data_IF_289091155929
#
_entry.id   IF_289091155929
#
_cell.length_a   1.000
_cell.length_b   1.000
_cell.length_c   1.000
_cell.angle_alpha   90.00
_cell.angle_beta   90.00
_cell.angle_gamma   90.00
#
_symmetry.space_group_name_H-M   'P 1'
#
loop_
_entity.id
_entity.type
_entity.pdbx_description
1 polymer ?
#
# COMPACT_ATOMS: atom_id res chain seq x y z
N UNK A 1 21.41 1.19 5.33
CA UNK A 1 19.81 1.18 5.47
C UNK A 1 19.86 1.85 4.31
N UNK A 2 19.34 1.08 2.72
CA UNK A 2 19.12 2.26 1.95
C UNK A 2 17.88 2.36 2.09
N UNK A 3 18.07 3.98 2.36
CA UNK A 3 16.84 5.08 2.02
C UNK A 3 16.35 4.25 0.45
N UNK A 4 15.55 3.84 -0.37
CA UNK A 4 14.63 3.54 -1.23
C UNK A 4 14.82 4.95 -2.11
N UNK A 5 14.96 5.34 -3.08
CA UNK A 5 15.06 6.53 -3.57
C UNK A 5 13.70 7.11 -3.94
N UNK A 6 12.29 6.38 -3.52
CA UNK A 6 11.09 6.48 -3.96
C UNK A 6 10.46 7.29 -2.72
N UNK A 7 10.58 8.13 -1.71
CA UNK A 7 9.71 8.51 -0.85
C UNK A 7 10.12 10.33 -1.66
N UNK A 8 10.82 10.33 -2.34
CA UNK A 8 10.48 11.71 -3.07
C UNK A 8 8.92 11.85 -4.40
N UNK A 9 9.24 10.53 -4.82
CA UNK A 9 8.04 10.50 -6.48
C UNK A 9 6.79 9.85 -5.00
N UNK A 10 7.00 9.32 -4.31
CA UNK A 10 5.36 8.72 -3.47
C UNK A 10 5.29 9.97 -3.06
N UNK A 11 5.97 10.97 -2.42
CA UNK A 11 5.26 12.43 -1.68
C UNK A 11 4.69 13.10 -3.22
N UNK A 12 5.05 13.20 -3.93
CA UNK A 12 4.95 13.90 -5.41
C UNK A 12 3.49 13.42 -5.45
N UNK A 13 3.30 11.96 -5.78
CA UNK A 13 2.03 11.76 -6.18
C UNK A 13 1.09 11.93 -4.95
N UNK A 14 1.38 11.80 -3.84
CA UNK A 14 0.33 11.93 -2.77
C UNK A 14 -0.01 13.59 -3.13
N UNK A 15 0.90 14.35 -3.89
CA UNK A 15 0.45 16.28 -3.50
C UNK A 15 -0.27 16.44 -4.58
N UNK A 16 0.06 15.36 -5.68
CA UNK A 16 -0.23 16.06 -6.84
C UNK A 16 -1.71 15.36 -7.52
N UNK A 17 -2.36 15.03 -6.81
CA UNK A 17 -3.67 14.38 -6.56
C UNK A 17 -4.00 13.60 -7.62
N UNK A 18 -2.90 12.28 -7.91
CA UNK A 18 -3.07 12.24 -9.13
C UNK A 18 -3.02 10.15 -8.65
N UNK A 19 -3.49 10.33 -7.15
CA UNK A 19 -4.26 8.88 -6.53
C UNK A 19 -5.04 9.57 -5.58
N UNK A 20 -6.12 8.56 -5.54
CA UNK A 20 -7.61 9.00 -4.41
C UNK A 20 -7.57 8.16 -3.25
N UNK A 21 -6.19 8.04 -2.97
CA UNK A 21 -6.06 7.69 -1.91
C UNK A 21 -6.74 5.75 -1.60
N UNK A 22 -6.73 4.71 -2.51
CA UNK A 22 -7.37 3.73 -2.46
C UNK A 22 -6.25 2.72 -3.01
N UNK A 23 -5.85 1.83 -2.07
CA UNK A 23 -4.92 1.24 -2.53
C UNK A 23 -5.62 -0.13 -3.47
N UNK A 24 -6.49 -0.47 -3.74
CA UNK A 24 -7.03 -1.28 -4.76
C UNK A 24 -6.89 -0.45 -6.35
N UNK A 25 -6.78 0.98 -6.23
CA UNK A 25 -6.50 2.12 -7.33
C UNK A 25 -4.91 2.25 -7.45
N UNK A 26 -3.72 1.81 -7.34
CA UNK A 26 -2.36 1.85 -6.65
C UNK A 26 -1.87 1.96 -8.01
N UNK A 27 -2.26 0.78 -9.06
CA UNK A 27 -1.94 0.38 -9.75
C UNK A 27 -1.22 1.77 -11.34
N UNK A 28 -0.36 1.89 -11.89
CA UNK A 28 -0.06 2.97 -12.44
C UNK A 28 -1.13 2.55 -14.15
N UNK A 29 -1.43 3.93 -14.35
CA UNK A 29 -1.92 3.68 -15.63
C UNK A 29 -1.17 3.29 -16.96
N UNK A 30 -1.29 2.92 -17.68
CA UNK A 30 -1.23 2.47 -18.70
C UNK A 30 -0.10 3.82 -19.18
N UNK A 31 -0.25 5.06 -19.36
CA UNK A 31 -0.27 6.32 -19.97
C UNK A 31 1.09 7.11 -18.87
N UNK A 32 1.26 6.40 -17.58
CA UNK A 32 1.88 6.89 -17.03
C UNK A 32 3.18 7.70 -16.75
N UNK A 33 3.53 8.66 -16.18
CA UNK A 33 4.99 9.07 -16.20
C UNK A 33 5.76 8.42 -15.70
N UNK A 34 7.21 7.94 -15.59
CA UNK A 34 8.07 7.27 -15.19
C UNK A 34 8.22 7.90 -13.38
N UNK A 35 7.98 9.21 -13.14
CA UNK A 35 7.97 9.33 -11.68
C UNK A 35 6.23 8.57 -11.02
N UNK A 36 5.78 8.59 -11.76
CA UNK A 36 4.04 8.40 -11.56
C UNK A 36 4.38 6.65 -11.04
N UNK A 37 4.55 5.97 -12.27
CA UNK A 37 5.13 4.53 -11.74
C UNK A 37 5.58 4.40 -10.77
N UNK A 38 6.70 5.29 -10.49
CA UNK A 38 7.34 5.09 -9.17
C UNK A 38 7.07 5.11 -8.00
N UNK A 39 6.24 6.83 -7.80
CA UNK A 39 5.47 6.73 -6.96
C UNK A 39 4.57 5.97 -6.28
N UNK A 40 3.70 5.32 -7.18
CA UNK A 40 3.01 4.28 -7.41
C UNK A 40 3.27 3.02 -6.39
N UNK A 41 4.42 2.40 -7.19
CA UNK A 41 5.52 1.39 -6.82
C UNK A 41 5.78 1.61 -5.19
N UNK A 42 6.07 2.88 -5.11
CA UNK A 42 6.37 3.09 -4.03
C UNK A 42 5.32 2.67 -2.48
N UNK A 43 4.19 3.13 -2.76
CA UNK A 43 2.97 3.59 -2.43
C UNK A 43 2.52 1.86 -1.97
N UNK A 44 2.55 1.26 -3.07
CA UNK A 44 2.14 -0.44 -2.77
C UNK A 44 3.45 -1.10 -1.95
N UNK A 45 4.45 -0.51 -1.85
CA UNK A 45 5.46 -1.31 -1.19
C UNK A 45 5.82 -1.01 0.54
N UNK A 46 5.34 0.94 0.34
CA UNK A 46 4.81 1.09 1.90
C UNK A 46 4.08 0.18 2.46
N UNK A 47 3.35 -0.11 2.13
CA UNK A 47 1.30 -0.74 2.87
C UNK A 47 1.71 -1.85 2.87
N UNK A 48 2.45 -2.71 2.02
CA UNK A 48 3.14 -3.68 2.25
C UNK A 48 4.18 -4.06 3.22
N UNK A 49 5.07 -3.20 3.69
CA UNK A 49 5.57 -2.98 4.94
C UNK A 49 5.29 -3.27 5.82
N UNK A 50 3.99 -1.89 6.05
CA UNK A 50 3.42 -1.78 7.12
C UNK A 50 2.58 -2.86 7.63
N UNK A 51 2.08 -4.05 7.07
CA UNK A 51 1.62 -5.09 7.00
C UNK A 51 2.78 -5.80 7.36
N UNK A 52 3.48 -6.06 6.79
CA UNK A 52 4.63 -6.95 7.64
C UNK A 52 5.34 -6.59 8.60
N UNK A 53 5.73 -5.52 9.00
CA UNK A 53 6.26 -5.13 10.47
C UNK A 53 5.53 -5.22 11.35
N UNK A 54 3.86 -5.36 10.81
CA UNK A 54 3.03 -5.22 12.08
C UNK A 54 2.86 -6.53 12.64
N UNK A 55 2.47 -7.19 11.54
CA UNK A 55 1.76 -9.10 11.41
C UNK A 55 2.79 -9.95 11.32
N UNK A 56 3.71 -9.40 11.02
CA UNK A 56 4.81 -10.28 10.34
C UNK A 56 4.80 -11.05 8.74
N UNK A 57 5.87 -11.25 8.09
CA UNK A 57 5.90 -11.60 6.73
C UNK A 57 4.96 -12.90 5.92
N UNK A 58 5.15 -13.73 7.54
CA UNK A 58 4.30 -14.97 7.12
C UNK A 58 2.74 -14.94 7.01
N UNK A 59 1.97 -14.21 7.73
CA UNK A 59 0.65 -13.83 7.52
C UNK A 59 0.66 -12.42 6.24
N UNK A 60 1.14 -11.78 6.11
CA UNK A 60 1.24 -10.94 4.89
C UNK A 60 1.04 -11.98 3.66
N UNK A 61 1.95 -12.76 3.79
CA UNK A 61 1.83 -13.51 2.43
C UNK A 61 0.47 -14.71 2.31
N UNK A 62 0.17 -15.03 3.70
CA UNK A 62 -1.11 -15.53 3.81
C UNK A 62 -2.35 -14.65 3.10
N UNK A 63 -2.35 -13.43 3.62
CA UNK A 63 -3.47 -12.56 3.00
C UNK A 63 -3.24 -12.62 1.75
N UNK A 64 -1.94 -11.97 0.93
CA UNK A 64 -1.67 -12.09 -0.50
C UNK A 64 -2.04 -13.49 -1.00
N UNK A 65 -2.13 -14.25 -0.50
CA UNK A 65 -2.45 -15.61 -1.54
C UNK A 65 -3.88 -15.75 -1.38
N UNK A 66 -4.45 -15.79 -0.63
CA UNK A 66 -6.09 -15.20 -0.15
C UNK A 66 -6.46 -14.30 -1.01
N UNK A 67 -5.84 -13.41 -1.64
CA UNK A 67 -6.56 -12.24 -2.21
C UNK A 67 -6.32 -12.86 -3.65
N UNK A 68 -4.89 -12.75 -3.76
CA UNK A 68 -4.36 -12.47 -4.93
C UNK A 68 -4.09 -14.00 -5.72
N UNK A 69 -4.22 -15.35 -5.38
CA UNK A 69 -4.27 -16.58 -5.85
C UNK A 69 -5.54 -17.20 -5.96
N UNK A 70 -6.24 -17.14 -4.58
CA UNK A 70 -7.80 -17.83 -4.19
C UNK A 70 -8.84 -17.02 -4.37
N UNK A 71 -8.51 -15.67 -4.95
CA UNK A 71 -9.85 -14.31 -5.60
C UNK A 71 -10.73 -14.14 -4.12
N UNK A 72 -10.55 -14.42 -2.94
CA UNK A 72 -10.76 -14.20 -1.77
C UNK A 72 -11.27 -12.47 -1.56
N UNK A 73 -11.87 -11.88 -1.01
CA UNK A 73 -12.37 -10.60 -1.12
C UNK A 73 -12.00 -10.06 0.24
N UNK A 74 -10.90 -9.03 0.30
CA UNK A 74 -10.06 -8.24 1.08
C UNK A 74 -10.47 -8.31 2.09
N UNK A 75 -11.68 -8.08 2.43
CA UNK A 75 -12.54 -8.00 3.98
C UNK A 75 -12.70 -9.57 4.61
N UNK A 76 -12.75 -10.67 3.83
CA UNK A 76 -12.88 -11.81 4.51
C UNK A 76 -11.63 -12.28 4.61
N UNK A 77 -10.63 -11.78 3.86
CA UNK A 77 -9.03 -12.42 3.96
C UNK A 77 -8.31 -11.74 5.09
N UNK A 78 -9.05 -10.42 5.14
CA UNK A 78 -8.49 -9.72 6.15
C UNK A 78 -8.70 -9.99 7.79
N UNK A 79 -9.82 -10.23 7.66
CA UNK A 79 -10.61 -10.99 8.97
C UNK A 79 -9.79 -12.22 9.50
N UNK A 80 -9.62 -13.12 8.90
CA UNK A 80 -9.40 -14.71 8.63
C UNK A 80 -7.82 -14.47 9.25
N UNK A 81 -7.01 -13.56 8.51
CA UNK A 81 -5.69 -14.13 8.72
C UNK A 81 -4.83 -12.54 9.54
N UNK A 82 -5.48 -11.59 9.81
CA UNK A 82 -5.15 -10.53 10.71
C UNK A 82 -6.14 -10.02 11.59
N UNK A 83 -7.19 -10.74 11.71
CA UNK A 83 -8.49 -10.61 12.83
C UNK A 83 -9.13 -8.86 12.76
N UNK A 84 -8.76 -8.09 11.59
CA UNK A 84 -8.84 -7.28 11.69
C UNK A 84 -9.57 -6.80 10.58
N UNK A 85 -10.65 -5.75 10.38
CA UNK A 85 -11.41 -5.13 9.18
C UNK A 85 -10.40 -4.78 8.29
N UNK A 86 -10.36 -4.80 6.67
CA UNK A 86 -9.68 -4.23 5.63
C UNK A 86 -10.03 -2.55 5.65
N UNK A 87 -11.14 -2.65 5.84
CA UNK A 87 -10.88 -1.07 5.59
C UNK A 87 -10.59 -0.49 6.40
N UNK A 88 -10.44 -0.74 8.00
CA UNK A 88 -9.59 -0.15 9.11
C UNK A 88 -7.70 -0.64 8.57
N UNK A 89 -7.83 -1.55 8.23
CA UNK A 89 -5.98 -2.06 7.92
C UNK A 89 -5.77 -0.60 6.77
N UNK A 90 -6.36 -0.59 5.59
CA UNK A 90 -6.84 -0.03 4.44
C UNK A 90 -6.07 1.88 4.94
N UNK A 91 -7.11 2.24 6.03
CA UNK A 91 -7.05 3.06 6.08
C UNK A 91 -5.38 3.39 6.93
N UNK A 92 -5.03 2.45 7.66
CA UNK A 92 -4.01 2.43 8.62
C UNK A 92 -2.29 2.45 7.59
N UNK A 93 -2.64 1.75 6.71
CA UNK A 93 -1.66 1.62 5.55
C UNK A 93 -1.55 3.22 4.67
N UNK A 94 -2.77 3.83 4.33
CA UNK A 94 -2.67 5.04 4.09
C UNK A 94 -2.18 6.14 4.89
N UNK A 95 -2.66 5.92 6.17
CA UNK A 95 -1.63 6.86 7.50
C UNK A 95 -0.39 6.81 7.04
N UNK A 96 0.07 5.31 6.64
CA UNK A 96 0.91 5.29 7.29
C UNK A 96 1.98 5.67 5.97
N UNK A 97 1.69 5.19 5.23
CA UNK A 97 2.18 5.82 3.44
C UNK A 97 2.49 7.93 3.58
N UNK A 98 1.45 7.87 3.88
CA UNK A 98 1.67 9.59 3.74
C UNK A 98 2.31 10.12 4.72
N UNK A 99 2.89 9.31 6.11
CA UNK A 99 3.44 9.48 6.97
C UNK A 99 5.18 9.85 6.65
N UNK A 100 5.59 8.72 6.16
CA UNK A 100 6.57 7.75 5.66
C UNK A 100 6.99 8.50 4.57
N UNK A 101 6.03 9.15 3.67
CA UNK A 101 6.73 9.84 2.52
C UNK A 101 6.40 11.96 2.97
N UNK A 102 6.29 12.32 4.34
CA UNK A 102 6.24 13.31 5.02
C UNK A 102 5.31 14.42 5.09
N UNK A 103 4.28 13.71 4.17
CA UNK A 103 2.66 14.06 3.67
C UNK A 103 1.71 14.23 5.26
N UNK A 104 1.71 15.12 6.22
CA UNK A 104 0.86 15.31 6.95
C UNK A 104 -0.82 15.31 6.47
N UNK A 105 -1.64 14.63 6.97
CA UNK A 105 -2.94 14.74 6.68
C UNK A 105 -3.28 16.09 7.30
#
# INVERSE_FOLDING_TARGET
MSRYGSLPEVRRLLTAGKWDGQLATVEPPADAEGWEVTGRYGVGYLAVRHLADRFGERRLLEFFAAVVHERRPPDRAAWDVFGEEWAVLHEECVRYVRAAAGVST
#
